data_IF_768119692480
#
_entry.id   IF_768119692480
#
_cell.length_a   1.000
_cell.length_b   1.000
_cell.length_c   1.000
_cell.angle_alpha   90.00
_cell.angle_beta   90.00
_cell.angle_gamma   90.00
#
_symmetry.space_group_name_H-M   'P 1'
#
loop_
_entity.id
_entity.type
_entity.pdbx_description
1 polymer ?
#
# COMPACT_ATOMS: atom_id res chain seq x y z
N UNK A 1 30.63 7.98 39.85
CA UNK A 1 29.54 6.37 40.36
C UNK A 1 28.45 7.18 39.43
N UNK A 2 27.82 6.10 38.66
CA UNK A 2 26.46 5.48 38.07
C UNK A 2 25.70 6.95 37.09
N UNK A 3 25.59 6.72 35.99
CA UNK A 3 24.25 6.28 35.08
C UNK A 3 23.48 7.65 34.95
N UNK A 4 22.87 7.37 33.93
CA UNK A 4 22.48 6.97 32.66
C UNK A 4 21.92 8.01 32.10
N UNK A 5 22.27 8.36 30.40
CA UNK A 5 21.19 8.33 29.14
C UNK A 5 19.79 9.42 29.33
N UNK A 6 19.84 9.97 28.54
CA UNK A 6 18.22 10.23 27.67
C UNK A 6 18.41 10.89 26.54
N UNK A 7 18.46 10.70 25.36
CA UNK A 7 18.28 10.72 23.89
C UNK A 7 17.09 11.04 24.42
N UNK A 8 16.37 12.33 23.69
CA UNK A 8 15.05 12.54 22.71
C UNK A 8 14.57 14.28 22.26
N UNK A 9 15.81 15.15 21.78
CA UNK A 9 15.56 15.85 21.26
C UNK A 9 15.03 15.52 19.71
N UNK A 10 13.82 15.94 19.27
CA UNK A 10 13.23 16.29 18.02
C UNK A 10 11.93 16.19 18.23
N UNK A 11 10.79 16.25 18.85
CA UNK A 11 9.61 15.72 18.18
C UNK A 11 8.55 17.43 18.66
N UNK A 12 9.63 18.99 19.21
CA UNK A 12 8.82 19.98 19.06
C UNK A 12 9.17 21.53 18.90
N UNK A 13 9.28 21.03 17.16
CA UNK A 13 9.91 22.94 16.50
C UNK A 13 8.88 22.65 14.87
N UNK A 14 7.79 22.04 15.04
CA UNK A 14 6.65 22.31 13.79
C UNK A 14 5.60 23.59 14.89
N UNK A 15 5.44 24.89 14.40
CA UNK A 15 4.84 26.18 14.91
C UNK A 15 5.96 27.44 14.75
N UNK A 16 5.77 28.35 14.12
CA UNK A 16 6.60 29.29 14.33
C UNK A 16 7.89 29.77 13.25
N UNK A 17 7.73 30.29 12.32
CA UNK A 17 6.79 31.66 11.66
C UNK A 17 6.47 31.85 10.21
N UNK A 18 5.29 32.19 10.01
CA UNK A 18 5.26 33.15 8.90
C UNK A 18 5.83 34.43 8.94
N UNK A 19 5.98 35.26 8.34
CA UNK A 19 6.43 36.64 7.82
C UNK A 19 7.52 37.29 6.90
N UNK A 20 7.26 37.02 5.77
CA UNK A 20 6.29 38.33 4.79
C UNK A 20 7.77 39.34 4.58
N UNK A 21 8.28 39.61 3.51
CA UNK A 21 8.43 40.77 2.66
C UNK A 21 8.26 40.82 1.36
N UNK A 22 7.04 41.42 1.01
CA UNK A 22 7.32 42.14 -0.28
C UNK A 22 8.38 43.33 -0.92
N UNK A 23 8.34 43.17 -1.85
CA UNK A 23 8.85 44.39 -3.09
C UNK A 23 8.73 43.70 -4.29
N UNK A 24 8.60 44.51 -4.83
CA UNK A 24 8.49 44.87 -6.60
C UNK A 24 9.52 44.36 -7.27
N UNK A 25 9.24 43.69 -8.59
CA UNK A 25 9.72 44.57 -9.73
C UNK A 25 9.49 43.29 -11.00
N UNK A 26 8.39 43.36 -11.69
CA UNK A 26 9.00 43.52 -12.94
C UNK A 26 8.84 42.26 -14.34
N UNK A 27 7.99 41.99 -15.06
CA UNK A 27 7.60 41.29 -16.37
C UNK A 27 8.04 41.77 -16.93
N UNK A 28 9.29 41.16 -17.39
CA UNK A 28 9.78 41.37 -19.24
C UNK A 28 11.02 39.75 -19.53
N UNK A 29 10.34 39.54 -20.77
CA UNK A 29 11.25 37.78 -20.69
C UNK A 29 10.48 37.37 -21.80
N UNK A 30 9.91 37.53 -23.06
CA UNK A 30 10.07 36.25 -23.74
C UNK A 30 10.78 35.30 -24.39
N UNK A 31 10.46 34.30 -24.96
CA UNK A 31 10.95 33.12 -25.71
C UNK A 31 12.34 31.75 -25.54
N UNK A 32 11.98 30.94 -25.46
CA UNK A 32 12.55 29.93 -26.27
C UNK A 32 13.58 28.90 -25.23
N UNK A 33 13.34 27.72 -24.62
CA UNK A 33 13.97 26.85 -24.32
C UNK A 33 13.53 25.50 -24.81
N UNK A 34 13.36 25.36 -26.41
CA UNK A 34 13.55 24.22 -27.26
C UNK A 34 15.31 24.00 -27.20
N UNK A 35 16.22 22.98 -26.62
CA UNK A 35 16.68 22.36 -26.81
C UNK A 35 17.47 21.19 -25.90
N UNK A 36 17.33 20.00 -26.27
CA UNK A 36 18.26 18.63 -25.90
C UNK A 36 18.26 18.31 -24.87
N UNK A 37 17.31 17.64 -24.84
CA UNK A 37 17.25 16.03 -23.94
C UNK A 37 17.79 14.72 -24.67
N UNK A 38 19.10 14.88 -24.92
CA UNK A 38 19.98 13.68 -25.50
C UNK A 38 19.56 12.59 -25.15
N UNK A 39 19.00 11.26 -25.74
CA UNK A 39 18.98 9.77 -25.84
C UNK A 39 19.74 9.02 -24.49
N UNK A 40 18.76 8.97 -23.25
CA UNK A 40 18.74 7.88 -22.91
C UNK A 40 16.63 7.23 -22.83
N UNK A 41 16.48 7.05 -23.76
CA UNK A 41 14.71 6.69 -23.67
C UNK A 41 15.13 5.09 -24.00
N UNK A 42 15.78 4.34 -23.12
CA UNK A 42 15.83 3.00 -23.17
C UNK A 42 14.27 2.97 -22.26
N UNK A 43 13.12 2.49 -22.72
CA UNK A 43 12.24 1.60 -21.63
C UNK A 43 11.08 2.22 -20.72
N UNK A 44 11.50 3.27 -20.53
CA UNK A 44 10.61 4.06 -19.67
C UNK A 44 9.19 4.35 -20.74
N UNK A 45 8.02 3.05 -20.19
CA UNK A 45 6.71 3.40 -20.53
C UNK A 45 6.34 4.55 -19.41
N UNK A 46 6.37 6.26 -20.14
CA UNK A 46 5.82 7.18 -19.93
C UNK A 46 4.28 6.81 -19.68
N UNK A 47 3.94 6.33 -18.31
CA UNK A 47 2.38 6.43 -17.96
C UNK A 47 2.04 7.54 -18.30
N UNK A 48 0.77 7.87 -19.20
CA UNK A 48 -0.02 8.98 -19.65
C UNK A 48 -1.36 9.09 -18.78
N UNK A 49 -0.68 9.03 -17.57
CA UNK A 49 -2.03 9.97 -16.82
C UNK A 49 -2.49 10.60 -16.54
N UNK A 50 -1.88 12.05 -17.56
CA UNK A 50 -2.31 13.33 -17.93
C UNK A 50 -3.79 13.18 -18.32
N UNK A 51 -4.45 14.37 -17.17
CA UNK A 51 -5.99 14.57 -17.37
C UNK A 51 -5.91 15.36 -18.25
N UNK A 52 -6.86 14.49 -19.33
CA UNK A 52 -6.65 15.52 -20.43
C UNK A 52 -7.88 15.01 -20.78
N UNK A 53 -8.63 16.66 -20.59
CA UNK A 53 -10.39 17.14 -21.62
C UNK A 53 -10.45 16.97 -22.72
N UNK A 54 -11.64 15.85 -23.53
CA UNK A 54 -12.00 15.69 -24.47
C UNK A 54 -11.71 17.48 -24.96
N UNK A 55 -11.77 17.01 -26.69
CA UNK A 55 -11.60 18.04 -27.65
C UNK A 55 -12.66 18.87 -27.57
N UNK A 56 -13.46 20.00 -28.26
CA UNK A 56 -14.53 20.76 -28.21
C UNK A 56 -15.17 20.37 -29.62
N UNK A 57 -15.78 18.77 -29.90
CA UNK A 57 -16.42 19.16 -31.39
C UNK A 57 -17.25 20.63 -31.35
N UNK A 58 -16.90 21.52 -32.15
CA UNK A 58 -18.12 22.56 -32.55
C UNK A 58 -18.79 21.82 -32.89
N UNK A 59 -20.25 21.45 -32.46
CA UNK A 59 -21.60 20.86 -32.74
C UNK A 59 -22.13 22.39 -33.53
N UNK A 60 -22.04 22.00 -34.58
CA UNK A 60 -23.13 22.88 -35.49
C UNK A 60 -24.02 23.54 -34.83
N UNK A 61 -24.65 24.85 -34.89
CA UNK A 61 -25.35 25.42 -34.24
C UNK A 61 -26.67 24.68 -34.21
N UNK A 62 -27.01 23.46 -33.81
CA UNK A 62 -28.65 23.37 -33.61
C UNK A 62 -29.19 24.45 -33.16
N UNK A 63 -29.90 25.02 -33.44
CA UNK A 63 -31.06 26.31 -33.38
C UNK A 63 -31.56 25.93 -32.01
N UNK A 64 -31.05 26.07 -31.09
CA UNK A 64 -32.06 25.94 -29.77
C UNK A 64 -33.01 26.75 -29.82
N UNK A 65 -34.30 26.61 -30.31
CA UNK A 65 -35.33 27.72 -30.13
C UNK A 65 -35.64 27.43 -28.26
N UNK A 66 -35.55 28.18 -27.44
CA UNK A 66 -36.12 28.83 -26.47
C UNK A 66 -37.20 28.76 -26.16
N UNK A 67 -37.94 27.81 -25.52
CA UNK A 67 -39.12 27.80 -25.47
C UNK A 67 -39.23 27.98 -23.84
N UNK A 68 -40.03 29.30 -23.86
CA UNK A 68 -40.38 29.74 -22.92
C UNK A 68 -41.95 29.84 -22.45
N UNK A 69 -42.12 28.53 -22.35
CA UNK A 69 -43.55 28.04 -22.16
C UNK A 69 -43.56 27.45 -20.77
N UNK A 70 -43.35 28.39 -19.83
CA UNK A 70 -43.11 27.79 -18.64
C UNK A 70 -43.72 28.92 -17.37
N UNK A 71 -44.01 29.89 -17.89
CA UNK A 71 -44.57 30.91 -17.15
C UNK A 71 -45.68 31.70 -17.35
N UNK A 72 -46.63 29.98 -17.91
CA UNK A 72 -48.11 30.89 -17.04
C UNK A 72 -48.86 30.05 -16.13
N UNK A 73 -49.53 31.31 -15.29
CA UNK A 73 -49.97 31.28 -14.33
C UNK A 73 -50.13 32.34 -13.00
N UNK A 74 -49.64 33.62 -13.92
CA UNK A 74 -49.13 34.77 -13.14
C UNK A 74 -49.72 35.59 -13.89
N UNK A 75 -51.13 36.09 -14.07
CA UNK A 75 -51.93 37.17 -14.00
C UNK A 75 -51.19 38.12 -14.20
N UNK A 76 -51.43 38.45 -15.75
CA UNK A 76 -50.46 40.07 -16.53
C UNK A 76 -50.52 41.36 -15.25
N UNK A 77 -50.05 41.06 -14.46
CA UNK A 77 -49.09 42.22 -14.01
C UNK A 77 -47.71 41.85 -14.98
N UNK A 78 -47.77 43.32 -15.62
CA UNK A 78 -46.44 43.86 -15.98
C UNK A 78 -45.17 43.62 -15.00
N UNK A 79 -44.41 42.61 -15.16
CA UNK A 79 -43.20 42.42 -14.84
C UNK A 79 -41.98 43.26 -15.91
N UNK A 80 -41.40 44.12 -15.67
CA UNK A 80 -40.63 45.02 -15.99
C UNK A 80 -39.71 43.57 -16.73
N UNK A 81 -39.39 44.12 -17.57
CA UNK A 81 -38.32 42.71 -18.62
C UNK A 81 -37.30 42.77 -17.74
N UNK A 82 -36.42 43.88 -16.97
CA UNK A 82 -35.28 43.52 -16.52
C UNK A 82 -35.25 42.73 -15.38
N UNK A 83 -36.31 42.92 -14.87
CA UNK A 83 -36.68 42.28 -13.30
C UNK A 83 -36.77 40.31 -13.81
N UNK A 84 -37.44 40.32 -15.04
CA UNK A 84 -37.46 38.90 -15.09
C UNK A 84 -35.72 38.35 -15.58
N UNK A 85 -35.13 39.21 -16.80
CA UNK A 85 -33.54 38.68 -16.85
C UNK A 85 -32.84 38.88 -15.37
N UNK A 86 -32.97 39.75 -14.77
CA UNK A 86 -32.31 39.77 -13.61
C UNK A 86 -32.51 38.20 -12.60
N UNK A 87 -33.97 38.02 -12.64
CA UNK A 87 -34.14 36.68 -12.06
C UNK A 87 -33.47 35.34 -12.73
N UNK A 88 -33.49 35.28 -14.10
CA UNK A 88 -32.77 34.42 -14.51
C UNK A 88 -31.76 34.32 -14.04
N UNK A 89 -30.78 35.55 -14.25
CA UNK A 89 -28.92 35.43 -14.19
C UNK A 89 -29.03 35.37 -13.25
N UNK A 90 -29.91 35.61 -11.85
CA UNK A 90 -29.31 35.32 -10.49
C UNK A 90 -29.36 33.51 -10.17
N UNK A 91 -30.62 32.97 -10.91
CA UNK A 91 -30.70 31.62 -11.16
C UNK A 91 -29.75 30.81 -11.65
N UNK A 92 -28.97 31.55 -12.29
CA UNK A 92 -28.00 30.78 -13.23
C UNK A 92 -26.82 30.92 -12.34
N UNK A 93 -26.14 32.43 -11.94
CA UNK A 93 -25.08 32.14 -10.54
C UNK A 93 -25.32 31.63 -9.67
N UNK A 94 -26.19 31.31 -8.90
CA UNK A 94 -26.83 30.38 -8.15
C UNK A 94 -26.06 28.90 -8.31
N UNK A 95 -26.72 28.30 -9.94
CA UNK A 95 -26.53 26.92 -10.05
C UNK A 95 -25.42 26.62 -10.76
N UNK A 96 -24.22 28.20 -11.16
CA UNK A 96 -23.11 28.34 -11.34
C UNK A 96 -22.15 27.53 -10.23
N UNK A 97 -22.61 28.25 -8.86
CA UNK A 97 -21.88 28.30 -7.72
C UNK A 97 -21.95 27.16 -6.75
N UNK A 98 -23.27 26.18 -7.13
CA UNK A 98 -23.71 25.12 -6.77
C UNK A 98 -22.87 23.70 -7.66
N UNK A 99 -22.44 23.78 -8.92
CA UNK A 99 -21.72 23.19 -9.57
C UNK A 99 -20.14 23.03 -9.08
N UNK A 100 -19.56 24.21 -9.07
CA UNK A 100 -18.23 24.74 -8.62
C UNK A 100 -18.50 24.21 -6.99
N UNK A 101 -19.20 24.08 -6.26
CA UNK A 101 -18.97 23.64 -4.83
C UNK A 101 -19.41 22.09 -4.45
N UNK A 102 -19.69 21.74 -5.39
CA UNK A 102 -20.19 19.92 -5.57
C UNK A 102 -19.15 19.78 -5.96
N UNK A 103 -18.15 19.61 -7.40
CA UNK A 103 -17.18 19.52 -7.98
C UNK A 103 -15.85 19.94 -6.86
N UNK A 104 -15.83 21.10 -5.55
CA UNK A 104 -14.80 21.07 -4.76
C UNK A 104 -14.82 19.72 -3.92
N UNK A 105 -16.00 19.88 -3.46
CA UNK A 105 -16.47 17.95 -2.11
C UNK A 105 -16.05 17.52 -2.91
N UNK A 106 -16.49 16.88 -4.23
CA UNK A 106 -16.13 15.35 -4.54
C UNK A 106 -14.49 15.15 -4.66
N UNK A 107 -14.06 16.46 -4.92
CA UNK A 107 -12.77 15.98 -5.01
C UNK A 107 -11.66 15.90 -3.69
N UNK A 108 -12.48 16.53 -2.52
CA UNK A 108 -11.95 16.40 -1.03
C UNK A 108 -12.44 15.32 -0.88
N UNK A 109 -13.72 14.52 -0.84
CA UNK A 109 -14.23 13.18 -0.46
C UNK A 109 -13.30 12.43 -1.30
N UNK A 110 -12.64 12.44 -2.43
CA UNK A 110 -11.71 11.10 -3.22
C UNK A 110 -10.24 11.54 -2.55
N UNK A 111 -9.97 12.79 -2.51
CA UNK A 111 -8.52 12.73 -1.95
C UNK A 111 -8.37 12.51 -0.23
N UNK A 112 -9.66 12.73 0.66
CA UNK A 112 -9.90 11.58 1.66
C UNK A 112 -9.75 10.34 1.87
N UNK A 113 -10.84 10.02 0.73
CA UNK A 113 -10.68 8.33 0.68
C UNK A 113 -9.09 8.04 0.36
N UNK A 114 -8.60 8.40 -0.54
CA UNK A 114 -6.82 8.16 -1.07
C UNK A 114 -6.30 8.15 0.45
N UNK A 115 -6.39 9.22 0.69
CA UNK A 115 -5.50 8.99 1.67
C UNK A 115 -5.47 8.21 3.05
N UNK A 116 -6.63 8.21 3.29
CA UNK A 116 -7.58 6.99 4.52
C UNK A 116 -6.86 5.77 3.69
N UNK A 117 -6.84 5.63 2.46
CA UNK A 117 -5.97 3.99 2.05
C UNK A 117 -4.37 4.19 1.90
N UNK A 118 -3.82 5.14 2.04
CA UNK A 118 -2.53 5.28 1.84
C UNK A 118 -1.99 4.95 3.19
N UNK A 119 -2.51 5.69 4.53
CA UNK A 119 -2.13 5.63 6.23
C UNK A 119 -2.61 3.99 6.12
N UNK A 120 -4.02 3.29 5.87
CA UNK A 120 -4.00 1.85 5.98
C UNK A 120 -2.74 1.03 6.11
N UNK A 121 -2.28 0.96 4.49
CA UNK A 121 -1.36 0.83 3.57
C UNK A 121 0.35 0.56 4.27
N UNK A 122 0.33 2.02 4.91
CA UNK A 122 1.63 2.43 5.59
C UNK A 122 1.83 1.73 6.74
N UNK A 123 0.47 1.79 7.71
CA UNK A 123 0.79 1.24 9.01
C UNK A 123 1.33 -0.20 8.65
N UNK A 124 0.65 -0.82 7.86
CA UNK A 124 0.43 -2.55 7.12
C UNK A 124 1.99 -2.62 6.91
N UNK A 125 2.91 -1.72 6.44
CA UNK A 125 4.18 -2.02 6.32
C UNK A 125 4.94 -1.64 7.37
N UNK A 126 5.22 -0.81 8.05
CA UNK A 126 5.37 -0.11 9.17
C UNK A 126 5.69 -1.40 10.16
N UNK A 127 4.38 -2.27 10.48
CA UNK A 127 3.82 -3.49 11.25
C UNK A 127 4.49 -4.47 10.55
N UNK A 128 5.03 -4.89 9.25
CA UNK A 128 5.48 -6.13 8.91
C UNK A 128 7.16 -5.88 8.77
N UNK A 129 7.64 -4.75 9.05
CA UNK A 129 9.03 -4.17 9.19
C UNK A 129 9.44 -4.25 10.26
N UNK A 130 8.45 -3.95 11.05
CA UNK A 130 8.86 -4.01 12.71
C UNK A 130 9.04 -5.92 13.26
N UNK A 131 8.04 -6.18 12.63
CA UNK A 131 8.09 -7.80 13.11
C UNK A 131 9.04 -8.94 12.65
N UNK A 132 9.77 -8.31 10.94
CA UNK A 132 10.68 -8.73 10.87
C UNK A 132 12.31 -8.20 11.09
N UNK A 133 12.19 -6.90 11.86
CA UNK A 133 13.17 -6.83 12.57
C UNK A 133 13.28 -7.41 14.02
N UNK A 134 12.18 -7.59 14.46
CA UNK A 134 12.06 -7.90 15.80
C UNK A 134 12.85 -9.63 15.70
N UNK A 135 12.05 -10.39 14.71
CA UNK A 135 12.82 -11.80 14.27
C UNK A 135 14.32 -11.67 14.15
N UNK A 136 14.63 -10.49 13.71
CA UNK A 136 15.92 -10.68 13.70
C UNK A 136 17.10 -10.35 14.52
N UNK A 137 16.56 -9.46 15.67
CA UNK A 137 17.29 -9.11 16.81
C UNK A 137 17.06 -10.78 17.72
N UNK A 138 15.48 -11.29 17.66
CA UNK A 138 15.78 -12.65 18.56
C UNK A 138 16.39 -13.19 17.99
N UNK A 139 16.56 -13.90 16.45
CA UNK A 139 17.96 -14.84 16.49
C UNK A 139 19.32 -13.93 16.48
N UNK A 140 19.64 -12.92 16.84
CA UNK A 140 20.88 -12.64 17.14
C UNK A 140 20.98 -12.29 18.32
N UNK A 141 19.89 -12.34 19.40
CA UNK A 141 20.47 -12.40 21.00
C UNK A 141 20.44 -13.86 21.53
N UNK A 142 19.33 -15.05 20.62
CA UNK A 142 19.86 -16.36 21.12
C UNK A 142 21.00 -16.25 20.53
N UNK A 143 21.98 -16.09 19.70
CA UNK A 143 23.38 -15.98 19.39
C UNK A 143 24.19 -16.04 20.61
N UNK A 144 24.02 -14.26 20.76
CA UNK A 144 24.58 -14.16 22.15
C UNK A 144 24.58 -14.78 23.56
N UNK A 145 23.27 -15.19 23.66
CA UNK A 145 22.84 -15.90 24.49
C UNK A 145 24.11 -17.43 24.81
N UNK A 146 23.79 -17.60 23.80
CA UNK A 146 24.47 -19.59 23.72
C UNK A 146 25.63 -19.61 23.73
N UNK A 147 26.34 -18.49 24.31
CA UNK A 147 27.30 -18.64 24.60
C UNK A 147 28.74 -18.52 22.89
N UNK A 148 28.91 -17.85 22.22
CA UNK A 148 29.53 -18.16 20.62
C UNK A 148 30.86 -18.54 20.60
N UNK A 149 31.22 -19.32 21.23
CA UNK A 149 32.29 -20.72 21.68
C UNK A 149 32.39 -21.61 20.20
N UNK A 150 30.57 -21.98 20.26
CA UNK A 150 30.28 -23.44 19.48
C UNK A 150 29.55 -23.46 18.21
N UNK A 151 29.94 -21.81 17.50
CA UNK A 151 28.95 -21.53 16.26
C UNK A 151 29.69 -22.35 15.40
N UNK A 152 29.06 -22.95 14.74
CA UNK A 152 29.97 -23.73 13.52
C UNK A 152 29.80 -22.93 12.41
N UNK A 153 31.14 -23.35 11.51
CA UNK A 153 30.65 -22.42 9.77
C UNK A 153 29.46 -22.96 9.35
N UNK A 154 28.92 -23.91 9.38
CA UNK A 154 27.74 -24.02 9.01
C UNK A 154 26.45 -23.06 9.49
N UNK A 155 26.35 -23.14 10.81
CA UNK A 155 25.52 -22.54 11.05
C UNK A 155 24.98 -21.02 11.00
N UNK A 156 26.70 -20.67 10.69
CA UNK A 156 26.89 -19.01 10.31
C UNK A 156 26.32 -18.73 9.14
N UNK A 157 26.57 -19.50 8.20
CA UNK A 157 26.56 -19.34 6.50
C UNK A 157 24.86 -19.55 6.60
N UNK A 158 24.42 -19.97 7.24
CA UNK A 158 23.03 -20.07 7.08
C UNK A 158 21.90 -18.99 7.73
N UNK A 159 23.07 -18.50 8.92
CA UNK A 159 22.65 -17.20 9.29
C UNK A 159 22.44 -16.09 8.85
N UNK A 160 23.20 -16.09 7.88
CA UNK A 160 23.72 -15.04 6.82
C UNK A 160 22.94 -15.11 5.59
N UNK A 161 22.72 -16.34 5.45
CA UNK A 161 21.34 -16.73 4.12
C UNK A 161 20.08 -16.43 4.93
N UNK A 162 19.84 -16.49 6.25
CA UNK A 162 17.89 -16.21 6.59
C UNK A 162 18.40 -14.46 7.23
N UNK A 163 19.48 -13.99 7.20
CA UNK A 163 19.37 -12.31 7.12
C UNK A 163 19.06 -11.93 5.81
N UNK A 164 19.85 -12.03 4.98
CA UNK A 164 19.30 -11.86 3.84
C UNK A 164 17.96 -12.31 2.93
N UNK A 165 17.88 -13.48 2.98
CA UNK A 165 16.24 -13.71 2.65
C UNK A 165 15.47 -12.64 3.47
N UNK A 166 15.31 -12.38 4.91
CA UNK A 166 14.52 -11.25 5.96
C UNK A 166 14.91 -9.83 5.27
N UNK A 167 15.62 -9.94 4.52
CA UNK A 167 16.01 -8.21 4.34
C UNK A 167 15.43 -8.35 3.06
N UNK A 168 15.28 -9.68 2.12
CA UNK A 168 14.60 -9.23 0.29
C UNK A 168 13.31 -9.23 0.68
N UNK A 169 12.63 -10.26 1.71
CA UNK A 169 11.65 -9.74 2.06
C UNK A 169 10.85 -8.38 2.41
N UNK A 170 11.29 -8.03 3.70
CA UNK A 170 11.48 -6.13 3.48
C UNK A 170 11.27 -5.17 2.14
N UNK A 171 12.50 -5.54 1.75
CA UNK A 171 12.29 -4.69 0.37
C UNK A 171 10.85 -5.23 -0.82
N UNK A 172 10.69 -6.88 -0.53
CA UNK A 172 9.25 -6.74 -1.64
C UNK A 172 8.47 -6.06 -1.15
N UNK A 173 8.27 -6.21 0.44
CA UNK A 173 7.25 -5.11 0.84
C UNK A 173 7.22 -4.07 0.59
N UNK A 174 8.21 -3.34 0.50
CA UNK A 174 8.57 -1.85 -0.02
C UNK A 174 8.19 -1.63 -1.21
N UNK A 175 8.67 -2.65 -2.12
CA UNK A 175 8.16 -2.19 -3.76
C UNK A 175 6.71 -2.77 -3.98
N UNK A 176 5.77 -3.44 -3.12
CA UNK A 176 4.58 -3.71 -2.83
C UNK A 176 4.05 -2.41 -2.37
N UNK A 177 4.15 -1.82 -1.66
CA UNK A 177 3.77 -0.43 -0.66
C UNK A 177 3.74 0.09 -2.10
N UNK A 178 5.50 1.13 -2.81
CA UNK A 178 5.16 1.58 -3.62
C UNK A 178 4.26 1.88 -4.86
N UNK A 179 4.67 0.41 -5.27
CA UNK A 179 3.60 0.48 -6.45
C UNK A 179 1.66 0.46 -5.85
N UNK A 180 1.63 0.16 -4.91
CA UNK A 180 0.18 0.79 -4.53
C UNK A 180 0.14 2.04 -4.56
N UNK A 181 0.96 2.90 -3.84
CA UNK A 181 0.76 4.03 -3.87
C UNK A 181 1.28 4.54 -4.98
N UNK A 182 1.66 4.34 -6.49
CA UNK A 182 1.48 5.01 -7.97
C UNK A 182 0.19 4.18 -8.54
N UNK A 183 -0.59 3.39 -7.65
CA UNK A 183 -2.04 2.71 -8.62
C UNK A 183 -3.00 3.74 -7.67
N UNK A 184 -3.14 3.76 -6.78
CA UNK A 184 -3.27 4.94 -6.01
C UNK A 184 -3.51 5.96 -6.59
N UNK A 185 -2.57 7.07 -7.17
CA UNK A 185 -2.38 8.31 -7.46
C UNK A 185 -3.00 7.78 -8.95
N UNK A 186 -2.82 6.85 -9.41
CA UNK A 186 -3.57 7.02 -10.65
C UNK A 186 -5.09 6.82 -10.83
N UNK A 187 -5.45 6.24 -9.85
CA UNK A 187 -7.12 6.31 -9.47
C UNK A 187 -7.56 7.86 -9.05
N UNK A 188 -6.76 8.41 -8.49
CA UNK A 188 -6.87 9.82 -8.29
C UNK A 188 -6.98 10.60 -9.31
N UNK A 189 -6.03 10.29 -10.09
CA UNK A 189 -6.13 11.12 -11.40
C UNK A 189 -7.62 10.94 -12.41
N UNK A 190 -7.51 9.79 -12.00
CA UNK A 190 -9.15 9.38 -13.07
C UNK A 190 -10.28 9.91 -12.64
N UNK A 191 -10.46 9.82 -11.00
CA UNK A 191 -11.54 10.23 -10.33
C UNK A 191 -11.27 12.21 -10.93
N UNK A 192 -10.48 12.45 -10.70
CA UNK A 192 -10.92 14.12 -11.22
C UNK A 192 -10.74 14.24 -12.07
N UNK A 193 -11.03 13.48 -13.47
CA UNK A 193 -10.80 13.26 -15.00
C UNK A 193 -12.79 13.38 -14.73
N UNK A 194 -13.44 12.54 -13.97
CA UNK A 194 -14.84 12.23 -14.27
C UNK A 194 -15.42 13.09 -13.95
N UNK A 195 -14.19 13.77 -12.32
CA UNK A 195 -15.51 14.90 -11.87
C UNK A 195 -15.39 16.21 -12.72
N UNK A 196 -13.98 16.63 -12.95
CA UNK A 196 -14.23 17.72 -13.67
C UNK A 196 -14.71 17.47 -15.05
N UNK A 197 -14.92 16.65 -15.66
CA UNK A 197 -15.70 16.67 -17.22
C UNK A 197 -17.08 16.45 -16.90
N UNK A 198 -17.71 16.20 -15.77
CA UNK A 198 -19.07 16.07 -15.62
C UNK A 198 -19.40 18.07 -14.96
N UNK A 199 -18.52 18.23 -14.08
CA UNK A 199 -18.41 19.61 -13.55
C UNK A 199 -18.81 20.86 -14.98
N UNK A 200 -17.82 20.42 -16.13
CA UNK A 200 -17.12 21.28 -17.22
C UNK A 200 -18.62 21.34 -18.17
N UNK A 201 -19.19 19.64 -18.35
CA UNK A 201 -20.37 19.76 -19.41
C UNK A 201 -21.80 20.34 -18.45
N UNK A 202 -21.51 20.72 -17.48
CA UNK A 202 -22.92 21.04 -16.40
C UNK A 202 -22.82 22.84 -16.38
N UNK A 203 -21.40 23.37 -16.55
CA UNK A 203 -20.95 24.38 -16.81
C UNK A 203 -21.57 25.34 -17.79
N UNK A 204 -21.09 24.35 -19.15
CA UNK A 204 -21.16 24.63 -20.34
C UNK A 204 -22.30 25.24 -20.35
N UNK A 205 -23.56 23.81 -19.77
CA UNK A 205 -25.12 23.81 -19.98
C UNK A 205 -25.80 24.95 -19.30
N UNK A 206 -25.26 25.76 -18.22
CA UNK A 206 -25.79 27.00 -17.49
C UNK A 206 -25.68 27.97 -18.14
N UNK A 207 -24.30 28.37 -18.66
CA UNK A 207 -24.12 29.38 -19.75
C UNK A 207 -24.42 30.37 -18.90
N UNK A 208 -24.13 30.27 -17.56
CA UNK A 208 -24.21 31.72 -16.69
C UNK A 208 -22.32 32.73 -17.14
N UNK A 209 -21.19 31.48 -17.54
CA UNK A 209 -20.38 32.53 -17.57
C UNK A 209 -19.82 32.15 -19.12
N UNK A 210 -19.19 32.82 -19.72
CA UNK A 210 -18.82 32.49 -21.33
C UNK A 210 -17.76 31.35 -21.26
N UNK A 211 -18.27 30.67 -22.52
CA UNK A 211 -17.77 29.13 -22.31
C UNK A 211 -16.14 29.33 -22.67
N UNK A 212 -15.13 30.52 -22.83
CA UNK A 212 -13.76 30.51 -23.13
C UNK A 212 -13.59 30.76 -21.97
N UNK A 213 -13.91 31.61 -20.88
CA UNK A 213 -13.59 31.98 -19.36
C UNK A 213 -13.68 30.32 -18.48
N UNK A 214 -15.27 29.51 -18.79
CA UNK A 214 -14.75 28.26 -18.03
C UNK A 214 -13.81 27.29 -19.02
N UNK A 215 -13.26 27.10 -20.07
CA UNK A 215 -12.45 26.54 -20.76
C UNK A 215 -10.78 26.86 -19.94
N UNK A 216 -10.76 28.23 -20.04
CA UNK A 216 -9.46 28.65 -19.03
C UNK A 216 -9.51 28.21 -17.99
N UNK A 217 -10.38 28.74 -16.85
CA UNK A 217 -10.58 27.73 -15.67
C UNK A 217 -10.39 26.56 -15.32
N UNK A 218 -10.98 25.42 -16.68
CA UNK A 218 -10.52 23.95 -16.12
C UNK A 218 -9.35 23.73 -16.52
N UNK A 219 -8.45 24.28 -17.98
CA UNK A 219 -7.41 24.42 -18.40
C UNK A 219 -6.41 24.64 -17.13
N UNK A 220 -6.75 25.88 -16.09
CA UNK A 220 -5.95 25.39 -15.09
C UNK A 220 -5.75 24.85 -13.88
N UNK A 221 -6.89 24.20 -13.82
CA UNK A 221 -7.51 23.66 -12.96
C UNK A 221 -6.31 22.12 -12.64
N UNK A 222 -6.62 21.84 -14.25
CA UNK A 222 -6.24 20.52 -14.85
C UNK A 222 -4.71 20.82 -14.66
N UNK A 223 -3.80 21.87 -15.14
CA UNK A 223 -2.74 22.30 -14.62
C UNK A 223 -2.07 21.75 -13.40
N UNK A 224 -2.87 22.68 -12.72
CA UNK A 224 -3.03 22.42 -11.30
C UNK A 224 -2.63 20.69 -10.54
N UNK A 225 -3.74 20.64 -11.03
CA UNK A 225 -3.67 19.03 -10.13
C UNK A 225 -2.68 18.22 -11.08
N UNK A 226 -2.21 17.95 -12.45
CA UNK A 226 -1.11 17.17 -12.92
C UNK A 226 -0.08 17.91 -12.35
N UNK A 227 0.19 18.68 -11.83
CA UNK A 227 1.61 19.58 -11.13
C UNK A 227 1.61 18.66 -9.86
N UNK A 228 0.51 18.39 -8.82
CA UNK A 228 0.19 17.99 -7.75
C UNK A 228 0.68 16.25 -7.93
N UNK A 229 0.12 16.12 -8.58
CA UNK A 229 0.13 14.52 -9.06
C UNK A 229 1.97 13.94 -9.46
N UNK A 230 2.30 14.98 -10.56
CA UNK A 230 3.90 14.77 -10.67
C UNK A 230 4.31 14.41 -9.41
N UNK A 231 4.23 16.06 -8.86
CA UNK A 231 4.94 15.98 -7.51
C UNK A 231 4.59 14.89 -6.63
N UNK A 232 3.68 14.11 -6.11
CA UNK A 232 3.24 12.98 -5.32
C UNK A 232 4.08 11.70 -5.99
N UNK A 233 3.98 11.50 -7.38
CA UNK A 233 5.25 10.43 -7.72
C UNK A 233 6.26 10.65 -7.17
N UNK A 234 7.12 11.96 -7.93
CA UNK A 234 8.15 11.99 -7.11
C UNK A 234 8.46 11.82 -5.64
N UNK A 235 8.12 12.32 -5.01
CA UNK A 235 8.08 11.81 -3.19
C UNK A 235 8.16 10.09 -3.06
N UNK A 236 6.97 9.91 -4.43
CA UNK A 236 6.99 8.32 -3.62
C UNK A 236 8.16 7.54 -4.33
N UNK A 237 9.00 7.97 -4.96
CA UNK A 237 9.83 7.10 -5.62
C UNK A 237 11.12 7.74 -4.90
N UNK A 238 11.15 9.09 -4.50
CA UNK A 238 12.37 9.15 -3.27
C UNK A 238 11.88 8.38 -1.51
N UNK A 239 10.59 8.41 -1.68
CA UNK A 239 10.08 7.19 -0.47
C UNK A 239 10.62 6.01 -0.63
N UNK A 240 10.71 5.26 -2.14
CA UNK A 240 11.28 4.05 -2.15
C UNK A 240 12.64 3.76 -1.84
N UNK A 241 13.35 5.28 -2.73
CA UNK A 241 14.88 4.46 -2.73
C UNK A 241 15.11 4.97 -0.99
N UNK A 242 14.46 6.12 -0.14
CA UNK A 242 15.28 6.19 1.11
C UNK A 242 14.79 5.22 1.93
N UNK A 243 13.51 4.19 1.68
CA UNK A 243 12.87 2.96 2.36
C UNK A 243 14.52 1.94 2.35
N UNK A 244 14.66 2.09 1.03
CA UNK A 244 15.78 0.59 0.39
C UNK A 244 16.82 1.15 0.74
N UNK A 245 17.18 2.06 0.93
CA UNK A 245 19.09 2.54 1.19
C UNK A 245 18.78 2.10 3.03
N UNK A 246 17.85 2.72 3.86
CA UNK A 246 17.37 1.97 5.44
C UNK A 246 17.76 0.42 5.60
N UNK A 247 16.48 -0.07 4.55
CA UNK A 247 16.79 -1.98 4.87
C UNK A 247 18.26 -1.97 4.68
N UNK A 248 19.29 -1.66 3.51
CA UNK A 248 20.58 -2.03 3.14
C UNK A 248 21.48 -1.26 3.93
N UNK A 249 21.19 -1.00 4.51
CA UNK A 249 22.47 0.01 5.88
C UNK A 249 22.12 -0.60 7.57
N UNK A 250 20.65 -1.50 7.42
CA UNK A 250 20.36 -2.40 8.63
C UNK A 250 21.10 -3.68 8.44
N UNK A 251 20.35 -4.42 7.16
CA UNK A 251 21.81 -5.93 6.82
C UNK A 251 23.07 -5.68 7.15
N UNK A 252 23.85 -4.49 6.46
CA UNK A 252 25.03 -4.34 6.79
C UNK A 252 25.08 -4.00 8.13
N UNK A 253 24.48 -3.55 9.01
CA UNK A 253 24.55 -3.25 10.32
C UNK A 253 24.54 -4.92 10.61
N UNK A 254 23.61 -5.67 11.07
CA UNK A 254 23.53 -6.92 11.33
C UNK A 254 24.47 -8.05 10.65
N UNK A 255 25.04 -8.02 9.45
CA UNK A 255 26.15 -8.49 8.88
C UNK A 255 27.98 -8.30 9.38
N UNK A 256 27.56 -7.35 9.72
CA UNK A 256 28.71 -7.12 10.61
C UNK A 256 28.66 -7.21 12.09
N UNK A 257 27.75 -7.06 12.83
CA UNK A 257 27.50 -7.60 14.16
C UNK A 257 27.97 -9.19 14.53
N UNK A 258 27.18 -10.06 13.19
CA UNK A 258 27.67 -11.32 13.02
C UNK A 258 28.60 -11.61 12.71
N UNK A 259 29.68 -11.15 12.06
CA UNK A 259 31.32 -10.95 11.71
C UNK A 259 31.94 -10.87 13.21
N UNK A 260 31.36 -10.01 14.14
CA UNK A 260 31.71 -9.53 15.37
C UNK A 260 31.75 -10.53 16.38
N UNK A 261 30.65 -11.52 16.65
CA UNK A 261 31.03 -12.86 16.77
C UNK A 261 32.13 -14.09 16.66
N UNK A 262 32.33 -13.56 15.25
CA UNK A 262 33.60 -14.75 15.16
C UNK A 262 34.75 -14.45 15.36
N UNK A 263 35.21 -13.04 15.30
CA UNK A 263 36.55 -12.72 16.02
C UNK A 263 36.66 -13.06 17.45
N UNK A 264 35.73 -12.82 18.38
CA UNK A 264 35.51 -13.34 19.61
C UNK A 264 35.85 -14.85 20.03
N UNK A 265 34.90 -15.51 19.27
CA UNK A 265 35.51 -17.13 19.17
C UNK A 265 36.42 -17.50 19.18
N UNK A 266 37.48 -16.65 18.21
CA UNK A 266 38.65 -17.39 17.95
C UNK A 266 39.69 -16.74 19.37
N UNK A 267 39.50 -15.68 20.23
CA UNK A 267 40.29 -15.37 21.19
C UNK A 267 40.15 -15.82 22.39
N UNK A 268 39.21 -17.23 23.01
CA UNK A 268 39.56 -17.71 24.23
C UNK A 268 41.17 -18.42 24.25
N UNK A 269 41.75 -18.02 25.16
CA UNK A 269 43.04 -18.59 25.60
C UNK A 269 42.91 -19.91 25.86
N UNK A 270 43.56 -21.11 24.76
CA UNK A 270 43.57 -22.59 25.30
C UNK A 270 44.10 -22.68 26.85
N UNK A 271 43.28 -22.90 27.32
CA UNK A 271 43.24 -23.47 29.13
C UNK A 271 43.60 -24.98 28.50
N UNK A 272 45.05 -25.23 28.74
CA UNK A 272 45.29 -26.61 29.47
C UNK A 272 44.36 -27.19 30.81
N UNK A 273 43.52 -28.12 30.62
CA UNK A 273 43.55 -29.02 31.70
C UNK A 273 42.34 -30.28 30.94
N UNK A 274 43.33 -31.29 30.90
CA UNK A 274 42.53 -32.70 31.57
C UNK A 274 41.67 -32.59 32.22
N UNK A 275 40.15 -32.96 32.49
CA UNK A 275 39.04 -34.28 32.92
C UNK A 275 38.40 -34.49 32.78
N UNK A 276 37.80 -35.76 32.83
CA UNK A 276 37.45 -37.26 31.87
C UNK A 276 35.75 -36.89 31.88
N UNK A 277 35.44 -37.08 30.64
CA UNK A 277 33.96 -37.44 30.13
C UNK A 277 33.32 -37.74 31.21
N UNK A 278 32.17 -37.69 31.38
CA UNK A 278 30.82 -38.15 31.86
C UNK A 278 29.96 -39.03 31.05
N UNK A 279 29.93 -39.89 31.09
CA UNK A 279 29.17 -40.91 30.10
C UNK A 279 27.75 -40.54 30.26
N UNK A 280 26.94 -40.71 29.43
CA UNK A 280 25.17 -40.89 28.99
C UNK A 280 24.18 -40.75 30.05
N UNK A 281 23.49 -39.55 29.33
CA UNK A 281 22.08 -39.23 29.36
C UNK A 281 21.14 -39.20 27.74
N UNK A 282 21.30 -40.64 27.07
CA UNK A 282 20.54 -40.57 26.00
C UNK A 282 19.67 -41.83 26.32
N UNK A 283 18.65 -41.24 27.20
CA UNK A 283 17.34 -42.44 27.22
C UNK A 283 15.84 -41.35 27.42
N UNK A 284 16.32 -39.78 28.10
CA UNK A 284 15.28 -38.75 27.91
C UNK A 284 14.49 -38.31 26.91
N UNK A 285 15.30 -38.17 25.58
CA UNK A 285 14.84 -36.92 24.60
C UNK A 285 14.18 -37.66 23.46
N UNK A 286 13.88 -39.44 23.74
CA UNK A 286 13.20 -40.11 22.81
C UNK A 286 11.32 -40.15 23.10
N UNK A 287 10.97 -39.82 24.59
CA UNK A 287 10.07 -39.55 25.12
C UNK A 287 9.07 -37.98 25.06
N UNK A 288 10.03 -37.14 25.03
CA UNK A 288 9.40 -35.99 24.81
C UNK A 288 9.03 -35.63 23.31
N UNK A 289 9.80 -36.14 22.50
CA UNK A 289 9.60 -36.20 21.25
C UNK A 289 8.28 -36.95 20.61
N UNK A 290 7.53 -37.78 21.43
CA UNK A 290 6.66 -38.66 21.21
C UNK A 290 5.68 -37.72 21.89
N UNK A 291 5.49 -37.45 22.78
CA UNK A 291 4.18 -36.16 23.51
C UNK A 291 4.18 -34.87 22.26
N UNK A 292 5.36 -34.38 21.85
CA UNK A 292 4.99 -33.21 21.35
C UNK A 292 4.36 -33.82 20.13
N UNK A 293 4.87 -34.18 19.53
CA UNK A 293 4.03 -35.15 18.14
C UNK A 293 2.55 -35.20 18.17
N UNK A 294 2.22 -36.32 19.23
CA UNK A 294 1.17 -35.72 19.68
C UNK A 294 0.18 -34.47 19.78
N UNK A 295 0.46 -33.64 20.24
CA UNK A 295 0.49 -32.57 20.84
C UNK A 295 -0.13 -31.43 18.80
N UNK A 296 0.78 -31.91 17.96
CA UNK A 296 1.06 -31.48 16.96
C UNK A 296 -0.32 -32.17 16.12
N UNK A 297 -0.57 -33.55 15.97
CA UNK A 297 -0.99 -34.30 15.69
C UNK A 297 -2.63 -33.43 15.78
N UNK A 298 -2.82 -32.99 17.13
CA UNK A 298 -4.08 -33.00 17.38
C UNK A 298 -4.40 -31.47 17.16
N UNK A 299 -3.10 -30.41 17.06
CA UNK A 299 -3.94 -29.10 16.23
C UNK A 299 -3.52 -29.29 15.13
N UNK A 300 -3.37 -30.20 14.13
CA UNK A 300 -3.72 -30.56 12.75
C UNK A 300 -5.48 -31.11 12.62
N UNK A 301 -5.94 -31.88 13.40
CA UNK A 301 -6.87 -32.25 13.43
C UNK A 301 -8.27 -31.36 13.54
N UNK A 302 -7.28 -30.18 14.25
CA UNK A 302 -8.82 -29.25 14.77
C UNK A 302 -8.29 -28.44 13.97
N UNK A 303 -7.35 -27.87 12.87
CA UNK A 303 -7.20 -27.29 12.33
C UNK A 303 -8.50 -27.69 10.29
N UNK A 304 -7.94 -28.99 10.75
CA UNK A 304 -8.70 -29.87 9.46
C UNK A 304 -10.44 -29.50 9.45
N UNK A 305 -10.94 -30.41 11.17
CA UNK A 305 -12.15 -29.65 11.62
C UNK A 305 -12.73 -28.67 11.22
N UNK A 306 -11.71 -27.69 11.51
CA UNK A 306 -12.51 -26.07 11.03
C UNK A 306 -12.60 -25.71 9.79
N UNK A 307 -11.58 -26.40 8.72
CA UNK A 307 -11.67 -26.38 8.19
C UNK A 307 -12.91 -27.03 6.75
N UNK A 308 -13.50 -27.91 7.51
CA UNK A 308 -14.36 -29.19 7.11
C UNK A 308 -15.51 -28.18 7.55
N UNK A 309 -16.02 -27.45 8.75
CA UNK A 309 -17.07 -26.41 9.10
C UNK A 309 -17.51 -25.31 8.39
N UNK A 310 -16.33 -24.38 8.22
CA UNK A 310 -16.40 -23.30 6.61
C UNK A 310 -16.54 -23.61 5.46
N UNK A 311 -15.79 -25.27 5.40
CA UNK A 311 -15.89 -25.88 3.59
C UNK A 311 -18.13 -25.89 3.87
N UNK A 312 -18.51 -26.31 4.66
CA UNK A 312 -19.44 -26.41 5.13
C UNK A 312 -20.96 -25.35 4.80
N UNK A 313 -20.58 -24.39 5.71
CA UNK A 313 -20.82 -22.72 5.82
C UNK A 313 -20.74 -22.49 4.25
N UNK A 314 -19.50 -22.46 3.78
CA UNK A 314 -19.76 -21.92 2.26
C UNK A 314 -20.60 -22.38 1.12
N UNK A 315 -21.02 -23.64 1.20
CA UNK A 315 -21.58 -24.61 0.62
C UNK A 315 -23.11 -24.52 0.87
N UNK A 316 -23.44 -23.67 2.11
CA UNK A 316 -24.73 -23.22 2.51
C UNK A 316 -24.86 -21.70 2.10
N UNK A 317 -23.70 -21.13 2.08
CA UNK A 317 -24.10 -19.76 1.55
C UNK A 317 -24.18 -19.85 0.00
N UNK A 318 -23.52 -20.71 -0.62
CA UNK A 318 -23.51 -20.70 -2.32
C UNK A 318 -25.08 -20.91 -2.45
N UNK A 319 -26.13 -21.96 -1.73
CA UNK A 319 -27.37 -22.40 -2.16
C UNK A 319 -28.45 -20.65 -1.63
N UNK A 320 -27.95 -19.67 -0.93
CA UNK A 320 -28.59 -18.71 -0.97
C UNK A 320 -28.17 -17.53 -2.04
N UNK A 321 -27.65 -17.72 -3.03
CA UNK A 321 -27.46 -16.75 -4.29
C UNK A 321 -26.85 -15.58 -4.04
N UNK A 322 -25.77 -15.44 -3.41
CA UNK A 322 -25.40 -14.02 -3.25
C UNK A 322 -24.33 -14.68 -3.81
N UNK A 323 -23.57 -13.89 -5.19
CA UNK A 323 -23.26 -14.36 -6.46
C UNK A 323 -21.36 -13.27 -6.81
N UNK A 324 -21.55 -12.13 -5.82
CA UNK A 324 -20.04 -11.82 -5.77
C UNK A 324 -19.66 -11.97 -5.07
N UNK A 325 -19.79 -11.29 -3.36
CA UNK A 325 -18.77 -11.65 -2.44
C UNK A 325 -18.60 -13.03 -2.42
N UNK A 326 -19.13 -13.94 -2.15
CA UNK A 326 -18.64 -15.62 -2.22
C UNK A 326 -17.55 -15.59 -2.98
N UNK A 327 -16.99 -15.57 -3.76
CA UNK A 327 -15.74 -15.86 -4.48
C UNK A 327 -14.38 -15.25 -3.77
N UNK A 328 -14.98 -13.98 -3.27
CA UNK A 328 -13.68 -13.47 -2.91
C UNK A 328 -13.43 -13.81 -1.32
N UNK A 329 -14.89 -14.31 -0.70
CA UNK A 329 -14.38 -15.00 0.74
C UNK A 329 -14.01 -16.20 0.57
N UNK A 330 -14.25 -17.02 -0.76
CA UNK A 330 -13.00 -18.16 -0.54
C UNK A 330 -12.05 -18.47 -0.81
N UNK A 331 -11.87 -17.40 -1.87
CA UNK A 331 -10.48 -16.52 -2.15
C UNK A 331 -9.48 -16.03 -0.62
N UNK A 332 -10.46 -16.18 -0.05
CA UNK A 332 -9.63 -14.92 1.32
C UNK A 332 -9.46 -16.20 2.82
N UNK A 333 -10.57 -17.19 2.44
CA UNK A 333 -10.54 -18.52 3.18
C UNK A 333 -9.22 -19.27 2.87
N UNK A 334 -9.23 -19.63 1.78
CA UNK A 334 -8.02 -20.22 1.09
C UNK A 334 -6.48 -19.29 1.37
N UNK A 335 -6.55 -18.54 1.19
CA UNK A 335 -5.21 -17.61 2.03
C UNK A 335 -5.17 -17.63 3.84
N UNK A 336 -6.45 -17.64 4.06
CA UNK A 336 -5.83 -17.98 5.47
C UNK A 336 -5.45 -19.83 5.82
N UNK A 337 -6.18 -20.22 5.29
CA UNK A 337 -5.64 -21.47 5.75
C UNK A 337 -4.33 -21.88 5.26
N UNK A 338 -3.63 -21.39 4.17
CA UNK A 338 -2.69 -21.39 3.34
C UNK A 338 -1.19 -20.53 4.48
N UNK A 339 -1.63 -19.58 4.94
CA UNK A 339 -0.86 -18.66 5.77
C UNK A 339 -0.82 -19.35 7.28
N UNK A 340 -1.71 -20.02 7.49
CA UNK A 340 -2.18 -21.49 8.67
C UNK A 340 -1.14 -22.53 8.83
N UNK A 341 -1.39 -23.14 7.52
CA UNK A 341 -0.26 -23.89 7.14
C UNK A 341 1.39 -23.98 7.42
N UNK A 342 1.32 -22.39 6.87
CA UNK A 342 2.92 -22.16 6.36
C UNK A 342 3.09 -21.63 7.63
N UNK A 343 2.54 -21.47 8.58
CA UNK A 343 3.00 -21.09 10.13
C UNK A 343 3.10 -21.71 10.57
N UNK A 344 2.51 -23.17 10.66
CA UNK A 344 2.94 -24.21 11.08
C UNK A 344 3.97 -24.46 10.93
N UNK A 345 4.04 -24.85 9.85
CA UNK A 345 5.27 -25.31 9.22
C UNK A 345 6.96 -24.54 9.05
N UNK A 346 6.65 -23.31 9.25
CA UNK A 346 7.61 -22.68 10.11
C UNK A 346 7.84 -22.72 11.42
N UNK A 347 7.59 -22.91 12.34
CA UNK A 347 7.31 -23.36 13.66
C UNK A 347 8.08 -25.11 13.93
N UNK A 348 7.99 -25.50 12.82
CA UNK A 348 7.95 -27.32 13.05
C UNK A 348 9.42 -26.85 12.45
N UNK A 349 9.71 -26.33 11.18
CA UNK A 349 11.29 -26.47 11.29
C UNK A 349 12.32 -26.25 11.76
N UNK A 350 11.91 -24.56 12.58
CA UNK A 350 12.56 -24.14 13.53
C UNK A 350 12.68 -24.69 14.60
N UNK A 351 11.77 -25.55 15.33
CA UNK A 351 11.54 -26.56 16.36
C UNK A 351 12.79 -27.33 16.61
N UNK A 352 12.34 -28.62 14.87
CA UNK A 352 12.87 -30.05 15.24
C UNK A 352 13.84 -30.11 13.93
N UNK A 353 14.08 -29.46 12.74
CA UNK A 353 14.41 -29.77 12.22
C UNK A 353 13.74 -31.22 10.60
N UNK A 354 12.82 -31.32 11.42
CA UNK A 354 11.75 -32.51 10.63
C UNK A 354 11.23 -31.60 9.55
N UNK A 355 11.66 -32.17 8.16
CA UNK A 355 11.19 -31.95 7.22
C UNK A 355 10.00 -33.01 6.43
N UNK A 356 8.89 -32.69 7.14
CA UNK A 356 7.24 -33.27 6.59
C UNK A 356 7.52 -33.39 5.02
N UNK A 357 7.28 -34.60 4.58
CA UNK A 357 7.24 -35.74 3.52
C UNK A 357 6.66 -34.66 2.53
N UNK A 358 6.78 -33.76 1.30
CA UNK A 358 6.30 -32.99 0.23
C UNK A 358 5.11 -33.89 -0.69
N UNK A 359 5.22 -34.79 -0.37
CA UNK A 359 4.44 -36.15 -1.31
C UNK A 359 2.98 -36.20 -0.27
N UNK A 360 3.50 -36.02 0.98
CA UNK A 360 2.06 -36.21 2.17
C UNK A 360 1.11 -34.72 2.09
N UNK A 361 2.00 -33.89 2.10
CA UNK A 361 1.44 -32.36 2.25
C UNK A 361 0.96 -31.54 0.11
N UNK A 362 1.06 -32.46 -0.73
CA UNK A 362 0.92 -32.81 -1.84
C UNK A 362 0.23 -32.95 -1.98
N UNK A 363 -0.23 -34.71 -1.38
CA UNK A 363 -1.70 -35.13 -1.18
C UNK A 363 -2.83 -34.51 -0.88
N UNK A 364 -2.68 -34.04 0.44
CA UNK A 364 -3.71 -33.11 1.02
C UNK A 364 -3.87 -31.72 -0.05
N UNK A 365 -3.21 -31.26 -0.74
CA UNK A 365 -3.05 -30.37 -1.61
C UNK A 365 -4.24 -30.85 -2.61
N UNK A 366 -3.76 -31.67 -3.11
CA UNK A 366 -4.31 -32.77 -4.01
C UNK A 366 -5.49 -33.30 -3.75
N UNK A 367 -6.05 -33.52 -2.87
CA UNK A 367 -7.81 -34.08 -2.42
C UNK A 367 -8.58 -33.03 -3.21
N UNK A 368 -8.39 -32.12 -4.13
CA UNK A 368 -9.20 -31.03 -4.49
C UNK A 368 -9.52 -31.18 -5.76
N UNK A 369 -9.25 -33.03 -6.32
CA UNK A 369 -9.62 -33.16 -7.95
C UNK A 369 -10.01 -34.57 -8.00
N UNK A 370 -10.89 -35.13 -6.91
CA UNK A 370 -11.49 -36.40 -6.88
C UNK A 370 -13.50 -35.72 -6.80
N UNK A 371 -13.72 -35.99 -7.93
CA UNK A 371 -15.04 -36.22 -8.61
C UNK A 371 -15.60 -35.41 -8.55
N UNK A 372 -16.23 -34.50 -9.11
CA UNK A 372 -17.93 -33.51 -9.25
C UNK A 372 -18.83 -34.25 -9.97
N UNK A 373 -18.55 -36.02 -10.18
CA UNK A 373 -19.34 -36.65 -11.07
C UNK A 373 -20.01 -37.70 -10.11
N UNK A 374 -20.28 -37.26 -9.10
CA UNK A 374 -20.90 -38.54 -8.13
C UNK A 374 -22.06 -38.04 -7.16
N UNK A 375 -22.48 -36.85 -7.42
CA UNK A 375 -23.81 -35.88 -7.39
C UNK A 375 -25.03 -35.62 -7.94
N UNK A 376 -25.27 -36.34 -9.04
CA UNK A 376 -26.74 -36.47 -9.20
C UNK A 376 -27.58 -37.33 -8.69
#
# INVERSE_FOLDING_TARGET
MKKNLGLEESVVRIIQLNKLDDKDISVHGTLSYMERCGDICTERKCMDSRIRLPPIKRTESENITWDIRGICGISSLEIQPGLAVHRVELKRKEKHDNIMKEMTLRMADLNESIEQEIRKHGQSLVSNVHMIKDNVENILNNIQEKDCSCLTKKVKIRMQEILKQLNDNRLLKIDDYCNHLRNLEKQRSEGFKIILKNAYKEMNTNLYIMPYEIQKFFEKKVQHLNQVSMNNYHCYTELEEKLKLQMQDELSYWLKKLKLYEDNSEKKPTQDKSSPIPSLQVIEEENDAIDVKAEIMSKLREAEENYHQLKKLSTKLKCLKFHPLLETFESYLFEMANATVSIIQADLVDQKGVRLDFDAIRALSNMHCVDEEELE
#
